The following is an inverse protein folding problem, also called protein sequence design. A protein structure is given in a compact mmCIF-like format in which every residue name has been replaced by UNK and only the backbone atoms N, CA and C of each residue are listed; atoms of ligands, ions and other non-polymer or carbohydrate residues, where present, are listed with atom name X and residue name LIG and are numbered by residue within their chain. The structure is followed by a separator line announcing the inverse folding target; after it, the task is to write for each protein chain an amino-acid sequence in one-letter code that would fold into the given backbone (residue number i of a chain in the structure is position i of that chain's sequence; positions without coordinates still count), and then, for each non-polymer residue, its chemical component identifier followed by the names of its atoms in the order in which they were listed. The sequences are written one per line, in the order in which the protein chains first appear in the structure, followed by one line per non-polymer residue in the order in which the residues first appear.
data_IF_772741183458
#
_entry.id   IF_772741183458
#
_cell.length_a   1.000
_cell.length_b   1.000
_cell.length_c   1.000
_cell.angle_alpha   90.00
_cell.angle_beta   90.00
_cell.angle_gamma   90.00
#
_symmetry.space_group_name_H-M   'P 1'
#
loop_
_entity.id
_entity.type
_entity.pdbx_description
1 polymer ?
#
# COMPACT_ATOMS: atom_id res chain seq x y z
N UNK A 1 -24.44 -59.27 -13.85
CA UNK A 1 -23.35 -59.60 -14.38
C UNK A 1 -22.50 -60.04 -13.49
N UNK A 2 -20.69 -61.14 -14.06
CA UNK A 2 -20.48 -61.74 -13.02
C UNK A 2 -19.02 -60.52 -12.61
N UNK A 3 -18.01 -60.45 -11.36
CA UNK A 3 -17.98 -60.86 -10.20
C UNK A 3 -16.42 -60.33 -9.73
N UNK A 4 -15.86 -60.69 -8.85
CA UNK A 4 -16.34 -61.09 -7.66
C UNK A 4 -16.79 -59.97 -6.57
N UNK A 5 -16.31 -59.61 -5.20
CA UNK A 5 -15.49 -60.21 -3.80
C UNK A 5 -15.22 -59.89 -2.72
N UNK A 6 -14.59 -60.90 -1.78
CA UNK A 6 -14.34 -60.54 -0.26
C UNK A 6 -12.95 -61.14 -0.06
N UNK A 7 -12.02 -60.32 1.54
CA UNK A 7 -12.18 -59.65 2.40
C UNK A 7 -10.52 -59.10 2.73
N UNK A 8 -10.57 -58.62 4.08
CA UNK A 8 -9.67 -58.12 4.98
C UNK A 8 -9.20 -59.54 6.02
N UNK A 9 -8.22 -59.97 6.72
CA UNK A 9 -7.24 -59.10 7.04
C UNK A 9 -6.41 -60.09 7.79
N UNK A 10 -5.46 -60.18 8.46
CA UNK A 10 -4.83 -58.50 9.37
C UNK A 10 -2.98 -58.67 9.79
N UNK A 11 -2.67 -57.71 10.21
CA UNK A 11 -1.46 -57.72 11.50
C UNK A 11 -0.37 -58.45 11.45
N UNK A 12 0.56 -57.71 11.19
CA UNK A 12 1.72 -58.00 12.26
C UNK A 12 3.06 -56.95 13.03
N UNK A 13 3.67 -57.03 14.24
CA UNK A 13 4.70 -56.02 14.89
C UNK A 13 5.51 -56.88 15.06
N UNK A 14 6.71 -56.37 15.87
CA UNK A 14 7.09 -55.20 17.22
C UNK A 14 8.56 -54.58 16.42
N UNK A 15 9.20 -54.23 16.92
CA UNK A 15 9.35 -53.52 18.57
C UNK A 15 9.84 -52.12 18.74
N UNK A 16 10.85 -51.74 19.63
CA UNK A 16 11.35 -50.41 20.17
C UNK A 16 12.89 -50.86 20.62
N UNK A 17 13.64 -49.05 20.58
CA UNK A 17 14.54 -49.00 20.62
C UNK A 17 14.77 -47.42 20.32
N UNK A 18 15.17 -46.06 20.93
CA UNK A 18 15.10 -45.83 22.31
C UNK A 18 15.87 -44.24 22.57
N UNK A 19 15.53 -43.48 23.41
CA UNK A 19 15.79 -42.17 24.05
C UNK A 19 17.39 -42.38 23.77
N UNK A 20 18.26 -40.97 23.94
CA UNK A 20 17.90 -39.84 24.80
C UNK A 20 17.12 -38.65 24.35
N UNK A 21 16.46 -37.82 24.88
CA UNK A 21 16.93 -37.28 26.09
C UNK A 21 17.16 -35.94 26.05
N UNK A 22 17.07 -34.41 26.60
CA UNK A 22 16.86 -33.48 25.83
C UNK A 22 17.81 -32.47 26.67
N UNK A 23 18.37 -31.94 25.54
CA UNK A 23 19.28 -30.01 25.65
C UNK A 23 18.28 -28.89 25.30
N UNK A 24 17.75 -27.83 26.05
CA UNK A 24 17.62 -26.83 25.20
C UNK A 24 18.30 -26.58 24.30
N UNK A 25 18.00 -26.06 23.09
CA UNK A 25 18.88 -25.23 22.48
C UNK A 25 18.14 -23.70 22.96
N UNK A 26 19.30 -22.54 23.70
CA UNK A 26 18.88 -21.36 23.61
C UNK A 26 18.21 -21.17 22.46
N UNK A 27 17.43 -19.49 22.20
CA UNK A 27 17.25 -18.35 21.77
C UNK A 27 18.30 -18.03 22.10
N UNK A 28 19.73 -18.42 20.91
CA UNK A 28 20.47 -17.05 20.78
C UNK A 28 20.12 -16.32 19.63
N UNK A 29 20.04 -14.79 19.95
CA UNK A 29 19.55 -14.12 18.79
C UNK A 29 20.17 -13.85 17.95
N UNK A 30 20.06 -14.78 16.70
CA UNK A 30 20.18 -14.60 15.40
C UNK A 30 20.47 -12.88 14.72
N UNK A 31 20.84 -12.39 15.41
CA UNK A 31 21.04 -10.83 14.83
C UNK A 31 21.99 -11.07 13.63
N UNK A 32 21.21 -11.74 12.72
CA UNK A 32 21.67 -11.72 11.21
C UNK A 32 22.41 -10.55 10.35
N UNK A 33 23.28 -10.13 10.52
CA UNK A 33 24.04 -9.28 10.40
C UNK A 33 24.56 -9.20 8.93
N UNK A 34 23.60 -8.71 8.05
CA UNK A 34 23.20 -8.46 6.74
C UNK A 34 24.53 -7.64 6.35
N UNK A 35 25.59 -7.84 5.87
CA UNK A 35 26.36 -7.46 5.58
C UNK A 35 26.87 -6.60 4.04
N UNK A 36 25.80 -5.52 3.63
CA UNK A 36 26.13 -4.54 3.15
C UNK A 36 27.20 -4.96 1.96
N UNK A 37 27.04 -5.35 1.17
CA UNK A 37 27.92 -4.75 -0.19
C UNK A 37 28.04 -3.65 -0.51
N UNK A 38 28.96 -3.14 -0.81
CA UNK A 38 29.51 -1.41 -0.94
C UNK A 38 28.94 -1.67 -2.71
N UNK A 39 28.09 -0.98 -2.88
CA UNK A 39 27.77 -0.21 -4.20
C UNK A 39 29.15 0.44 -5.22
N UNK A 40 28.79 -0.57 -6.38
CA UNK A 40 29.59 -0.10 -7.06
C UNK A 40 29.02 0.68 -8.10
N UNK A 41 28.30 1.36 -8.10
CA UNK A 41 27.43 2.12 -9.34
C UNK A 41 26.65 3.61 -8.13
N UNK A 42 26.51 4.55 -8.87
CA UNK A 42 25.77 5.24 -8.22
C UNK A 42 24.01 4.86 -7.96
N UNK A 43 23.66 6.14 -6.65
CA UNK A 43 22.18 5.41 -7.10
C UNK A 43 21.29 5.83 -7.53
N UNK A 44 21.38 6.49 -8.67
CA UNK A 44 20.83 7.00 -9.57
C UNK A 44 21.59 7.45 -11.08
N UNK A 45 20.35 6.90 -11.90
CA UNK A 45 21.29 7.89 -13.57
C UNK A 45 19.86 8.76 -14.02
N UNK A 46 20.24 10.12 -13.83
CA UNK A 46 18.76 10.44 -14.48
C UNK A 46 19.14 11.24 -15.61
N UNK A 47 18.02 10.89 -16.91
CA UNK A 47 17.69 11.56 -18.07
C UNK A 47 17.15 12.38 -18.48
N UNK A 48 17.63 13.40 -19.29
CA UNK A 48 17.31 14.66 -18.81
C UNK A 48 17.50 15.86 -18.04
N UNK A 49 18.52 15.73 -17.40
CA UNK A 49 19.74 16.21 -16.04
C UNK A 49 20.12 17.40 -16.63
N UNK A 50 20.37 17.42 -18.03
CA UNK A 50 20.74 18.66 -18.71
C UNK A 50 19.40 20.21 -18.90
N UNK A 51 18.02 19.46 -17.99
CA UNK A 51 17.36 20.55 -18.08
C UNK A 51 17.21 20.66 -16.63
N UNK A 52 18.14 20.51 -15.65
CA UNK A 52 17.80 20.79 -14.00
C UNK A 52 18.70 21.47 -13.66
N UNK A 53 18.39 22.59 -13.04
CA UNK A 53 19.59 23.55 -12.29
C UNK A 53 20.54 22.35 -11.41
N UNK A 54 21.84 22.79 -11.25
CA UNK A 54 23.31 22.10 -10.64
C UNK A 54 22.51 21.76 -8.89
N UNK A 55 22.26 22.77 -8.59
CA UNK A 55 22.10 21.81 -7.12
C UNK A 55 20.76 20.93 -7.00
N UNK A 56 19.46 21.00 -7.83
CA UNK A 56 18.55 20.54 -7.99
C UNK A 56 19.12 19.21 -8.30
N UNK A 57 19.61 18.78 -9.08
CA UNK A 57 20.84 17.58 -9.75
C UNK A 57 21.14 16.90 -7.98
N UNK A 58 21.86 18.28 -7.56
CA UNK A 58 22.70 17.58 -6.57
C UNK A 58 21.54 16.95 -5.22
N UNK A 59 20.06 17.23 -4.99
CA UNK A 59 19.33 17.07 -4.27
C UNK A 59 18.64 15.85 -4.35
N UNK A 60 18.31 15.95 -6.07
CA UNK A 60 17.64 14.69 -6.34
C UNK A 60 19.16 13.26 -5.98
N UNK A 61 20.10 13.21 -6.47
CA UNK A 61 21.27 12.39 -6.28
C UNK A 61 21.66 12.34 -4.95
N UNK A 62 21.64 12.88 -4.09
CA UNK A 62 21.97 12.64 -2.52
C UNK A 62 20.80 12.15 -1.28
N UNK A 63 19.73 12.36 -2.31
CA UNK A 63 18.42 11.86 -1.79
C UNK A 63 18.37 10.78 -2.12
N UNK A 64 18.02 10.73 -3.17
CA UNK A 64 18.43 8.59 -4.13
C UNK A 64 19.56 7.88 -3.72
N UNK A 65 20.75 8.21 -3.36
CA UNK A 65 21.78 7.47 -2.41
C UNK A 65 21.61 7.48 -1.53
N UNK A 66 20.86 8.16 -0.55
CA UNK A 66 20.14 7.71 0.57
C UNK A 66 19.22 6.88 1.29
N UNK A 67 18.24 6.86 0.04
CA UNK A 67 17.31 6.00 0.30
C UNK A 67 17.53 4.07 -0.67
N UNK A 68 18.67 4.29 -1.47
CA UNK A 68 19.34 3.27 -1.85
C UNK A 68 19.81 2.17 -1.12
N UNK A 69 20.69 3.21 -0.04
CA UNK A 69 21.65 3.01 1.43
C UNK A 69 20.68 1.93 2.16
N UNK A 70 19.80 2.91 2.35
CA UNK A 70 18.52 2.84 3.33
C UNK A 70 18.12 1.20 2.87
N UNK A 71 17.58 1.16 2.02
CA UNK A 71 16.65 0.23 1.60
C UNK A 71 17.95 -1.09 0.99
N UNK A 72 19.47 -0.91 0.99
CA UNK A 72 20.32 -1.95 1.11
C UNK A 72 20.63 -2.53 2.48
N UNK A 73 20.91 -1.81 3.40
CA UNK A 73 21.13 -1.97 4.51
C UNK A 73 19.50 -2.87 5.20
N UNK A 74 17.96 -2.24 5.09
CA UNK A 74 17.51 -3.06 5.62
C UNK A 74 16.46 -4.15 4.83
N UNK A 75 16.36 -3.35 4.27
CA UNK A 75 15.29 -4.11 3.11
C UNK A 75 16.03 -5.15 2.07
N UNK A 76 16.57 -5.12 1.47
CA UNK A 76 16.92 -6.45 0.54
C UNK A 76 18.39 -5.78 -0.38
N UNK A 77 18.60 -6.70 -1.78
CA UNK A 77 19.77 -6.08 -2.86
C UNK A 77 19.48 -5.38 -3.26
N UNK A 78 20.16 -3.72 -3.47
CA UNK A 78 20.21 -3.33 -5.42
C UNK A 78 21.02 -3.97 -6.14
N UNK A 79 20.49 -4.00 -7.20
CA UNK A 79 21.39 -4.71 -8.43
C UNK A 79 21.53 -4.01 -9.43
N UNK A 80 21.56 -2.48 -9.22
CA UNK A 80 21.63 -1.66 -10.26
C UNK A 80 21.27 0.02 -9.43
N UNK A 81 21.76 1.08 -10.60
CA UNK A 81 21.34 2.22 -10.04
C UNK A 81 19.49 2.52 -10.76
N UNK A 82 19.02 3.29 -10.03
CA UNK A 82 17.75 3.67 -10.67
C UNK A 82 17.49 4.35 -11.51
N UNK A 83 17.02 4.21 -12.83
CA UNK A 83 16.56 4.64 -13.83
C UNK A 83 15.49 6.26 -13.68
N UNK A 84 15.62 7.38 -13.26
CA UNK A 84 15.10 8.31 -13.27
C UNK A 84 14.67 9.29 -14.52
N UNK A 85 13.42 9.84 -15.06
CA UNK A 85 13.44 10.18 -16.28
C UNK A 85 12.66 11.83 -15.84
N UNK A 86 13.31 12.70 -16.32
CA UNK A 86 13.04 14.19 -16.38
C UNK A 86 12.08 14.47 -17.66
N UNK A 87 10.96 14.78 -17.90
CA UNK A 87 10.30 15.33 -19.44
C UNK A 87 10.19 16.84 -19.46
N UNK A 88 10.68 16.68 -20.77
CA UNK A 88 10.60 18.42 -20.98
C UNK A 88 8.94 18.64 -21.17
N UNK A 89 8.73 18.07 -22.43
CA UNK A 89 7.44 18.24 -23.60
C UNK A 89 6.60 17.32 -23.30
N UNK A 90 6.97 15.63 -23.14
CA UNK A 90 6.04 14.58 -22.29
C UNK A 90 5.58 14.92 -21.42
N UNK A 91 3.86 15.06 -21.29
CA UNK A 91 2.67 14.60 -20.35
C UNK A 91 2.87 13.31 -19.96
N UNK A 92 3.99 12.59 -19.58
CA UNK A 92 3.44 11.16 -18.76
C UNK A 92 2.16 11.58 -17.95
N UNK A 93 1.38 10.91 -17.40
CA UNK A 93 -0.16 10.75 -17.29
C UNK A 93 -0.11 11.57 -15.83
N UNK A 94 1.14 11.25 -15.21
CA UNK A 94 1.66 11.32 -13.60
C UNK A 94 2.97 11.63 -13.60
N UNK A 95 3.29 11.85 -12.23
CA UNK A 95 4.60 11.37 -11.40
C UNK A 95 4.49 9.38 -11.05
N UNK A 96 5.75 8.84 -11.21
CA UNK A 96 5.37 7.41 -10.93
C UNK A 96 6.55 6.57 -11.79
N UNK A 97 6.81 5.42 -10.75
CA UNK A 97 7.57 4.37 -11.40
C UNK A 97 6.65 3.61 -12.10
N UNK A 98 6.92 3.09 -13.44
CA UNK A 98 6.55 2.36 -14.33
C UNK A 98 7.58 1.27 -14.43
N UNK A 99 6.60 -0.06 -13.55
CA UNK A 99 7.45 -1.48 -13.92
C UNK A 99 8.12 -1.96 -15.56
N UNK A 100 6.76 -1.57 -16.24
CA UNK A 100 7.04 -1.63 -17.57
C UNK A 100 8.46 -1.12 -18.60
N UNK A 101 8.76 -0.04 -18.21
CA UNK A 101 10.07 0.92 -18.25
C UNK A 101 10.97 0.91 -17.60
N UNK A 102 10.99 0.23 -16.30
CA UNK A 102 11.54 0.17 -15.54
C UNK A 102 12.62 1.76 -15.08
N UNK A 103 11.57 2.47 -14.97
CA UNK A 103 11.67 3.98 -14.60
C UNK A 103 11.08 4.60 -13.79
N UNK A 104 10.87 5.46 -12.96
CA UNK A 104 10.69 6.73 -12.59
C UNK A 104 10.58 8.10 -13.28
N UNK A 105 9.03 8.40 -13.25
CA UNK A 105 8.81 9.32 -14.32
C UNK A 105 8.54 10.56 -14.10
N UNK A 106 9.13 11.77 -14.10
CA UNK A 106 8.81 13.25 -13.54
C UNK A 106 8.00 13.83 -14.61
N UNK A 107 7.20 13.87 -14.91
CA UNK A 107 6.59 15.39 -15.62
C UNK A 107 6.47 16.24 -14.98
N UNK A 108 6.51 17.49 -16.23
CA UNK A 108 6.33 18.75 -15.75
C UNK A 108 4.78 18.95 -15.67
N UNK A 109 4.36 19.45 -14.44
CA UNK A 109 3.19 20.24 -14.52
C UNK A 109 2.79 21.40 -15.59
N UNK A 110 0.90 21.61 -15.28
CA UNK A 110 0.53 22.34 -16.39
C UNK A 110 1.22 23.93 -16.41
N UNK A 111 1.82 24.40 -15.16
CA UNK A 111 3.09 25.68 -15.54
C UNK A 111 4.52 25.71 -15.56
N UNK A 112 4.56 24.04 -16.68
CA UNK A 112 6.04 23.95 -16.55
C UNK A 112 6.89 23.36 -15.43
N UNK A 113 6.03 23.33 -13.73
CA UNK A 113 7.41 23.19 -13.25
C UNK A 113 7.76 22.16 -12.96
N UNK A 114 8.34 21.43 -12.18
CA UNK A 114 8.65 19.88 -11.66
C UNK A 114 8.30 19.80 -10.20
N UNK A 115 7.52 20.15 -8.95
CA UNK A 115 7.79 20.46 -7.93
C UNK A 115 7.94 18.68 -7.29
N UNK A 116 7.60 17.94 -7.34
CA UNK A 116 8.17 16.49 -7.30
C UNK A 116 9.49 16.38 -7.52
N UNK A 117 10.24 17.17 -7.68
CA UNK A 117 11.77 17.02 -8.18
C UNK A 117 12.27 17.44 -6.66
N UNK A 118 12.01 18.06 -6.09
CA UNK A 118 12.00 19.48 -4.61
C UNK A 118 11.76 18.72 -3.45
N UNK A 119 10.66 18.07 -3.95
CA UNK A 119 10.28 16.86 -2.04
C UNK A 119 11.10 15.49 -2.33
N UNK A 120 11.48 15.30 -0.88
CA UNK A 120 12.46 14.00 -0.35
C UNK A 120 11.38 12.82 -0.27
N UNK A 121 10.22 13.05 -0.22
CA UNK A 121 9.34 12.04 0.09
C UNK A 121 8.73 11.70 -0.74
N UNK A 122 8.50 12.65 -2.28
CA UNK A 122 8.32 12.03 -3.28
C UNK A 122 9.22 11.04 -4.04
N UNK A 123 10.32 11.71 -4.23
CA UNK A 123 11.78 10.52 -4.77
C UNK A 123 12.02 9.17 -4.24
N UNK A 124 11.93 9.72 -2.68
CA UNK A 124 12.20 8.30 -1.81
C UNK A 124 10.94 7.22 -1.89
N UNK A 125 9.49 7.89 -2.13
CA UNK A 125 8.65 6.36 -2.40
C UNK A 125 8.24 6.15 -3.57
N UNK A 126 8.60 6.91 -4.72
CA UNK A 126 8.97 6.52 -5.46
C UNK A 126 10.39 5.34 -6.56
N UNK A 127 11.44 5.29 -5.62
CA UNK A 127 12.56 4.97 -5.31
C UNK A 127 12.10 3.59 -4.70
N UNK A 128 11.26 3.76 -3.69
CA UNK A 128 10.97 2.56 -3.06
C UNK A 128 10.30 1.34 -3.81
N UNK A 129 9.51 1.65 -4.70
CA UNK A 129 8.47 1.10 -6.10
C UNK A 129 9.79 0.63 -7.24
N UNK A 130 10.92 1.21 -7.74
CA UNK A 130 11.79 0.45 -8.32
C UNK A 130 12.54 -0.37 -7.40
N UNK A 131 13.11 -0.01 -6.37
CA UNK A 131 14.15 -1.04 -5.71
C UNK A 131 13.31 -2.51 -4.79
N UNK A 132 12.00 -1.99 -4.73
CA UNK A 132 10.80 -3.33 -4.79
C UNK A 132 10.93 -4.11 -6.26
N UNK A 133 10.42 -3.81 -6.92
CA UNK A 133 11.27 -4.84 -8.08
C UNK A 133 12.69 -5.19 -8.76
N UNK A 134 13.53 -4.65 -8.29
CA UNK A 134 14.59 -5.23 -8.43
C UNK A 134 15.01 -6.26 -7.14
N UNK A 135 14.71 -6.20 -5.88
CA UNK A 135 14.96 -6.85 -5.17
C UNK A 135 13.82 -8.46 -4.85
N UNK A 136 12.68 -7.76 -5.09
CA UNK A 136 11.56 -8.78 -4.83
C UNK A 136 10.14 -8.85 -6.07
N UNK A 137 11.31 -9.25 -7.49
CA UNK A 137 10.57 -9.25 -8.83
C UNK A 137 8.96 -9.86 -8.74
N UNK A 138 8.90 -10.92 -7.91
CA UNK A 138 7.62 -11.73 -7.58
C UNK A 138 6.93 -11.12 -7.54
N UNK A 139 6.27 -10.00 -6.36
CA UNK A 139 5.47 -8.95 -6.25
C UNK A 139 5.28 -8.20 -7.78
N UNK A 140 6.11 -7.62 -8.34
CA UNK A 140 5.98 -6.66 -9.71
C UNK A 140 5.43 -7.86 -10.79
N UNK A 141 5.91 -9.06 -10.84
CA UNK A 141 5.47 -10.02 -12.26
C UNK A 141 4.13 -10.18 -12.16
N UNK A 142 3.00 -9.03 -12.88
CA UNK A 142 2.15 -9.41 -13.42
C UNK A 142 1.28 -8.13 -13.95
N UNK A 143 0.05 -8.08 -14.56
CA UNK A 143 -0.77 -7.40 -14.35
C UNK A 143 -1.80 -6.71 -13.00
N UNK A 144 -0.81 -6.63 -12.39
CA UNK A 144 -1.63 -6.19 -10.76
C UNK A 144 -1.93 -4.73 -10.66
N UNK A 145 -1.87 -3.66 -11.26
CA UNK A 145 -2.14 -2.40 -11.18
C UNK A 145 -3.97 -2.56 -11.65
N UNK A 146 -4.42 -3.80 -11.29
CA UNK A 146 -5.93 -3.73 -10.86
C UNK A 146 -6.47 -4.06 -9.98
N UNK A 147 -5.06 -4.90 -9.29
CA UNK A 147 -5.71 -5.30 -8.24
C UNK A 147 -5.23 -4.34 -6.68
N UNK A 148 -6.73 -4.25 -6.24
CA UNK A 148 -6.28 -2.93 -4.92
C UNK A 148 -6.54 -3.16 -3.84
N UNK A 149 -6.12 -4.28 -3.47
CA UNK A 149 -4.83 -4.85 -2.17
C UNK A 149 -3.12 -4.85 -2.33
N UNK A 150 -3.02 -5.19 -3.74
CA UNK A 150 -1.51 -4.93 -4.26
C UNK A 150 -1.35 -3.53 -4.33
N UNK A 151 -2.19 -2.65 -5.08
CA UNK A 151 -1.86 -1.30 -5.25
C UNK A 151 -1.75 -0.89 -3.58
N UNK A 152 -2.45 -0.88 -2.99
CA UNK A 152 -2.89 -0.14 -0.81
C UNK A 152 -1.40 -0.44 -0.65
N UNK A 153 -0.95 -1.66 -0.54
CA UNK A 153 -0.17 -2.38 -0.06
C UNK A 153 1.73 -1.36 -0.32
N UNK A 154 2.00 -1.35 -1.63
CA UNK A 154 2.83 -0.60 -2.46
C UNK A 154 3.09 0.66 -2.01
N UNK A 155 1.57 1.31 -2.07
CA UNK A 155 1.45 2.87 -1.61
C UNK A 155 1.66 2.78 -0.20
N UNK A 156 1.19 2.27 0.49
CA UNK A 156 1.30 2.24 1.96
C UNK A 156 2.58 1.90 3.01
N UNK A 157 3.05 1.55 2.30
CA UNK A 157 5.01 1.10 1.99
C UNK A 157 5.77 1.93 1.72
N UNK A 158 5.47 2.20 0.67
CA UNK A 158 6.72 3.41 0.08
C UNK A 158 6.33 4.71 0.94
N UNK A 159 5.23 5.32 1.53
CA UNK A 159 5.09 6.01 2.09
C UNK A 159 5.78 5.94 3.71
N UNK A 160 5.42 4.49 4.53
CA UNK A 160 6.24 4.10 5.29
C UNK A 160 7.85 3.90 5.69
N UNK A 161 8.47 3.65 4.24
CA UNK A 161 9.70 4.27 3.79
C UNK A 161 10.12 5.55 3.98
N UNK A 162 9.65 6.25 3.03
CA UNK A 162 9.43 7.74 3.24
C UNK A 162 9.33 8.52 4.67
N UNK A 163 8.70 8.22 4.94
CA UNK A 163 8.74 8.44 6.79
C UNK A 163 9.83 8.12 7.48
N UNK A 164 10.78 6.35 7.22
CA UNK A 164 11.96 6.19 7.72
C UNK A 164 12.93 7.20 7.79
N UNK A 165 12.84 7.62 6.67
CA UNK A 165 14.35 8.38 5.83
C UNK A 165 14.10 10.12 6.50
N UNK A 166 12.84 10.29 6.18
CA UNK A 166 12.49 11.41 6.68
C UNK A 166 11.13 11.83 7.98
N UNK A 167 11.03 11.42 8.76
CA UNK A 167 10.00 11.62 9.92
C UNK A 167 9.50 12.82 10.46
N UNK A 168 8.73 12.75 9.45
CA UNK A 168 7.53 14.25 9.65
C UNK A 168 6.11 13.86 9.84
N UNK A 169 4.79 14.38 10.44
CA UNK A 169 3.92 14.36 10.07
C UNK A 169 3.35 14.63 8.64
N UNK A 170 3.43 15.47 7.49
CA UNK A 170 3.37 15.59 6.65
C UNK A 170 3.90 15.06 5.58
N UNK A 171 3.51 14.68 4.33
CA UNK A 171 3.80 14.23 3.19
C UNK A 171 4.13 14.98 2.27
N UNK A 172 5.25 15.53 1.60
CA UNK A 172 5.36 16.45 0.60
C UNK A 172 4.81 17.44 1.08
N UNK A 173 5.58 18.07 2.29
CA UNK A 173 5.33 19.77 2.07
C UNK A 173 6.30 20.53 1.26
N UNK A 174 5.97 21.97 1.10
CA UNK A 174 6.79 22.49 0.12
C UNK A 174 6.57 22.65 -1.51
N UNK A 175 5.62 21.71 -1.69
CA UNK A 175 5.32 21.57 -3.08
C UNK A 175 4.08 22.48 -4.13
N UNK A 176 4.32 23.64 -3.33
CA UNK A 176 3.79 24.50 -4.10
C UNK A 176 3.92 26.00 -3.15
N UNK A 177 3.20 26.87 -4.24
CA UNK A 177 3.72 28.27 -3.75
C UNK A 177 3.31 28.33 -2.50
N UNK A 178 2.18 28.02 -2.12
CA UNK A 178 1.28 27.83 -0.53
C UNK A 178 1.68 26.98 0.32
N UNK A 179 3.09 26.37 0.12
CA UNK A 179 3.91 24.98 1.11
C UNK A 179 2.90 23.94 1.56
N UNK A 180 1.65 24.04 1.20
CA UNK A 180 0.41 23.07 1.73
C UNK A 180 1.25 22.16 1.17
N UNK A 181 1.30 20.73 1.97
CA UNK A 181 1.34 19.18 1.59
C UNK A 181 0.71 18.66 0.92
N UNK A 182 1.07 17.54 0.31
CA UNK A 182 -0.12 16.62 -0.63
C UNK A 182 -1.35 15.59 0.57
N UNK A 183 -0.93 15.32 1.89
CA UNK A 183 -1.40 13.83 2.74
C UNK A 183 -0.44 14.47 3.85
N UNK A 184 -0.96 13.90 5.11
CA UNK A 184 -0.44 13.19 6.24
C UNK A 184 0.30 11.91 5.94
N UNK A 185 1.33 11.10 6.73
CA UNK A 185 2.02 9.91 6.70
C UNK A 185 0.89 9.59 7.80
N UNK A 186 0.37 10.05 8.60
CA UNK A 186 -0.52 9.70 9.73
C UNK A 186 -1.47 10.12 9.11
N UNK A 187 -3.05 9.16 9.56
CA UNK A 187 -4.47 9.77 9.23
C UNK A 187 -5.18 9.07 10.24
N UNK A 188 -6.40 9.97 10.06
CA UNK A 188 -7.22 9.17 11.47
C UNK A 188 -8.59 8.30 10.61
N UNK A 189 -8.20 7.80 10.01
CA UNK A 189 -8.96 6.72 8.50
C UNK A 189 -8.60 5.75 9.27
N UNK A 190 -9.30 4.56 8.79
CA UNK A 190 -9.53 2.92 8.90
C UNK A 190 -9.41 2.39 7.41
N UNK A 191 -8.32 2.06 7.12
CA UNK A 191 -8.35 1.07 5.82
C UNK A 191 -9.50 0.56 4.98
N UNK A 192 -10.62 0.02 5.97
CA UNK A 192 -11.82 -0.02 5.77
C UNK A 192 -12.79 0.96 4.99
N UNK A 193 -12.05 2.14 5.83
CA UNK A 193 -13.16 3.49 5.66
C UNK A 193 -12.58 4.26 4.86
N UNK A 194 -11.47 4.05 4.13
CA UNK A 194 -10.51 5.00 3.27
C UNK A 194 -10.40 5.20 1.67
N UNK A 195 -10.89 6.15 1.14
CA UNK A 195 -10.82 5.89 -0.51
C UNK A 195 -10.36 5.48 -1.42
N UNK A 196 -10.01 4.43 -2.02
CA UNK A 196 -8.95 4.39 -3.15
C UNK A 196 -7.33 4.24 -2.95
N UNK A 197 -6.80 3.74 -3.52
CA UNK A 197 -5.24 3.43 -2.88
C UNK A 197 -4.36 4.28 -2.51
N UNK A 198 -4.11 5.25 -2.38
CA UNK A 198 -2.97 6.06 -2.05
C UNK A 198 -4.15 6.12 -0.58
N UNK A 199 -5.01 6.62 -0.35
CA UNK A 199 -5.70 6.68 1.23
C UNK A 199 -5.60 5.51 1.84
N UNK A 200 -5.59 4.88 1.49
CA UNK A 200 -5.81 3.18 2.11
C UNK A 200 -4.27 2.88 2.33
N UNK A 201 -3.45 3.29 1.27
CA UNK A 201 -2.09 3.64 1.44
C UNK A 201 -1.10 4.20 2.89
N UNK A 202 -1.78 5.17 3.34
CA UNK A 202 -1.86 6.21 4.34
C UNK A 202 -2.57 5.79 5.87
N UNK A 203 -3.35 5.09 5.85
CA UNK A 203 -4.02 4.53 6.55
C UNK A 203 -2.86 3.17 6.82
N UNK A 204 -2.54 2.24 5.96
CA UNK A 204 -1.54 1.56 6.77
C UNK A 204 -0.36 2.06 6.75
N UNK A 205 0.50 2.83 6.51
CA UNK A 205 1.43 3.22 7.13
C UNK A 205 1.18 3.75 8.58
N UNK A 206 0.02 4.76 8.96
CA UNK A 206 -0.45 4.63 9.91
C UNK A 206 -0.55 3.85 11.18
N UNK A 207 -0.82 2.41 10.75
CA UNK A 207 -0.79 1.19 11.82
C UNK A 207 0.32 0.54 11.74
N UNK A 208 1.61 0.99 10.41
CA UNK A 208 2.61 0.54 10.67
C UNK A 208 3.21 1.37 11.74
N UNK A 209 3.39 2.36 11.32
CA UNK A 209 3.74 3.66 12.65
C UNK A 209 3.47 3.80 13.94
N UNK A 210 2.15 3.25 14.22
CA UNK A 210 1.21 3.28 15.57
C UNK A 210 1.76 1.85 16.17
N UNK A 211 1.91 0.81 15.69
CA UNK A 211 2.47 -0.50 16.04
C UNK A 211 4.02 -1.09 16.16
N UNK A 212 4.94 0.37 15.69
CA UNK A 212 6.15 0.59 16.01
C UNK A 212 6.90 -1.15 14.97
N UNK A 213 5.84 -0.92 14.01
CA UNK A 213 6.46 -2.20 12.97
C UNK A 213 8.12 -2.04 12.27
N UNK A 214 8.89 -2.19 12.19
CA UNK A 214 10.78 -2.36 12.04
C UNK A 214 10.82 -2.62 10.61
N UNK A 215 12.08 -2.06 9.39
CA UNK A 215 11.85 -2.33 8.69
C UNK A 215 12.30 -3.86 8.52
N UNK A 216 12.69 -4.54 9.10
CA UNK A 216 12.80 -6.01 9.07
C UNK A 216 11.75 -6.65 9.34
N UNK A 217 10.52 -6.29 10.20
CA UNK A 217 9.68 -6.90 9.83
C UNK A 217 8.44 -6.67 8.51
N UNK A 218 8.95 -5.58 8.04
CA UNK A 218 8.49 -5.18 6.34
C UNK A 218 9.06 -5.96 5.75
N UNK A 219 11.16 -6.09 5.70
CA UNK A 219 12.03 -7.38 5.23
C UNK A 219 11.01 -8.33 4.80
N UNK A 220 10.62 -8.81 6.43
CA UNK A 220 10.35 -10.28 6.19
C UNK A 220 9.29 -10.31 5.45
N UNK A 221 7.98 -9.72 5.62
CA UNK A 221 7.10 -9.51 4.28
C UNK A 221 7.15 -9.41 3.73
N UNK A 222 8.31 -8.81 2.63
CA UNK A 222 8.78 -9.02 1.33
C UNK A 222 9.07 -10.12 0.52
N UNK A 223 9.62 -10.92 1.57
CA UNK A 223 10.55 -12.13 1.09
C UNK A 223 9.37 -13.42 1.51
N UNK A 224 7.95 -12.70 1.80
CA UNK A 224 7.01 -13.97 1.96
C UNK A 224 6.36 -14.39 0.23
N UNK A 225 5.76 -15.06 -0.05
CA UNK A 225 5.09 -15.82 -0.63
C UNK A 225 3.64 -15.06 -0.97
N UNK A 226 3.53 -14.41 0.15
CA UNK A 226 1.99 -14.21 0.18
C UNK A 226 1.89 -12.32 0.41
N UNK A 227 1.58 -11.75 -0.64
CA UNK A 227 1.34 -10.10 -0.35
C UNK A 227 -0.18 -9.61 -0.24
N UNK A 228 -0.59 -9.62 1.02
CA UNK A 228 -1.61 -8.98 1.47
C UNK A 228 -1.56 -8.23 2.60
N UNK A 229 -2.96 -7.51 3.10
CA UNK A 229 -3.04 -7.25 4.18
C UNK A 229 -2.79 -8.24 5.54
N UNK A 230 -3.66 -9.92 5.45
CA UNK A 230 -3.36 -10.75 6.64
C UNK A 230 -2.19 -11.20 6.33
N UNK A 231 -1.46 -11.44 5.53
CA UNK A 231 -0.53 -11.49 5.54
C UNK A 231 0.97 -10.45 6.23
N UNK A 232 0.62 -9.30 5.90
CA UNK A 232 1.60 -8.14 6.71
C UNK A 232 0.98 -8.08 8.01
N UNK A 233 -0.24 -8.19 8.73
CA UNK A 233 -0.62 -8.53 9.88
C UNK A 233 0.12 -9.39 10.61
N UNK A 234 0.54 -10.48 9.77
CA UNK A 234 1.83 -11.19 10.77
C UNK A 234 2.71 -10.89 11.66
N UNK A 235 3.74 -9.79 10.97
CA UNK A 235 4.99 -9.26 11.13
C UNK A 235 4.44 -9.14 12.94
N UNK A 236 3.62 -8.76 13.82
CA UNK A 236 3.56 -8.00 14.63
C UNK A 236 2.12 -8.63 15.59
N UNK A 237 2.20 -9.44 16.20
CA UNK A 237 0.33 -9.50 17.09
C UNK A 237 -0.44 -8.43 16.93
N UNK A 238 0.12 -7.44 17.48
CA UNK A 238 -0.47 -6.19 17.72
C UNK A 238 -0.98 -5.73 16.29
N UNK A 239 -0.21 -5.14 15.38
CA UNK A 239 -0.51 -5.23 13.84
C UNK A 239 -1.60 -6.26 13.79
N UNK A 240 -1.79 -7.69 13.47
CA UNK A 240 -2.35 -8.31 13.24
C UNK A 240 -3.82 -8.44 13.97
N UNK A 241 -4.21 -8.19 15.24
CA UNK A 241 -5.34 -7.57 16.36
C UNK A 241 -5.45 -6.38 15.38
N UNK A 242 -4.77 -5.33 15.09
CA UNK A 242 -5.23 -4.08 14.63
C UNK A 242 -6.28 -4.26 13.03
N UNK A 243 -5.21 -4.98 12.12
CA UNK A 243 -5.78 -5.01 10.93
C UNK A 243 -6.93 -6.13 10.90
N UNK A 244 -7.07 -6.83 11.70
CA UNK A 244 -8.48 -7.97 11.97
C UNK A 244 -9.52 -6.79 12.87
N UNK A 245 -9.08 -5.81 13.55
CA UNK A 245 -10.04 -4.93 13.62
C UNK A 245 -10.51 -3.85 12.59
N UNK A 246 -10.17 -3.67 11.92
CA UNK A 246 -10.06 -2.48 10.92
C UNK A 246 -11.16 -3.53 9.59
N UNK A 247 -10.37 -5.02 9.39
CA UNK A 247 -11.30 -5.75 8.76
C UNK A 247 -12.80 -5.98 9.05
N UNK A 248 -13.17 -6.08 10.51
CA UNK A 248 -14.51 -6.25 10.62
C UNK A 248 -15.22 -4.59 10.85
N UNK A 249 -14.77 -3.47 10.28
CA UNK A 249 -15.61 -2.70 10.12
C UNK A 249 -15.41 -2.29 8.65
N UNK A 250 -15.34 -3.02 7.82
CA UNK A 250 -15.46 -2.94 6.42
C UNK A 250 -16.66 -2.84 5.82
N UNK A 251 -17.36 -1.92 5.11
CA UNK A 251 -18.25 -1.64 4.16
C UNK A 251 -17.86 -2.38 2.68
N UNK A 252 -18.67 -2.91 2.45
CA UNK A 252 -18.61 -3.18 1.09
C UNK A 252 -19.64 -2.34 0.02
N UNK A 253 -18.92 -1.55 -1.09
CA UNK A 253 -19.61 -0.93 -2.21
C UNK A 253 -19.94 -1.56 -3.14
N UNK A 254 -21.69 -1.10 -3.75
CA UNK A 254 -22.20 -1.32 -4.70
C UNK A 254 -22.44 -0.53 -5.48
N UNK A 255 -22.45 0.00 -6.76
CA UNK A 255 -22.59 1.02 -7.45
C UNK A 255 -23.55 0.24 -8.80
N UNK A 256 -25.23 0.77 -8.73
CA UNK A 256 -25.72 0.21 -10.21
C UNK A 256 -25.63 1.22 -10.77
N UNK A 257 -25.66 0.75 -12.35
CA UNK A 257 -25.98 1.78 -13.60
C UNK A 257 -24.98 2.40 -13.76
N UNK A 258 -23.27 1.58 -14.11
CA UNK A 258 -22.37 2.10 -13.99
C UNK A 258 -21.41 1.61 -15.01
N UNK A 259 -20.79 2.26 -15.89
CA UNK A 259 -19.62 1.99 -16.99
C UNK A 259 -18.92 1.53 -16.62
N UNK A 260 -18.13 0.17 -16.74
CA UNK A 260 -16.56 -0.34 -16.09
C UNK A 260 -15.43 0.78 -16.89
N UNK A 261 -15.29 1.41 -15.84
CA UNK A 261 -14.36 1.88 -15.45
C UNK A 261 -13.17 1.86 -14.70
N UNK A 262 -11.52 1.82 -15.06
CA UNK A 262 -10.28 1.68 -13.98
C UNK A 262 -10.23 3.13 -13.90
N UNK A 263 -10.93 3.71 -13.91
CA UNK A 263 -10.18 5.70 -13.38
C UNK A 263 -12.08 6.19 -12.58
N UNK A 264 -11.67 6.43 -11.20
CA UNK A 264 -13.11 7.45 -10.15
C UNK A 264 -13.03 8.38 -11.02
N UNK A 265 -12.65 8.62 -12.11
CA UNK A 265 -13.17 10.07 -12.98
C UNK A 265 -14.43 9.71 -13.60
N UNK A 266 -15.65 10.33 -12.81
CA UNK A 266 -17.04 10.10 -13.20
C UNK A 266 -17.32 10.88 -14.52
N UNK A 267 -17.58 10.03 -15.46
CA UNK A 267 -18.32 10.72 -16.66
C UNK A 267 -20.10 10.32 -16.70
N UNK A 268 -21.14 10.82 -15.92
CA UNK A 268 -22.28 10.21 -15.98
C UNK A 268 -22.72 10.74 -17.09
N UNK A 269 -24.13 9.75 -17.44
CA UNK A 269 -25.19 9.86 -18.31
C UNK A 269 -25.99 10.93 -18.03
N UNK A 270 -26.10 11.97 -18.86
CA UNK A 270 -27.17 13.18 -18.13
C UNK A 270 -28.00 13.30 -18.38
N UNK A 271 -28.88 12.54 -17.03
CA UNK A 271 -30.36 12.47 -16.46
C UNK A 271 -30.47 11.02 -16.08
N UNK A 272 -29.39 10.44 -15.62
CA UNK A 272 -29.49 9.46 -15.00
C UNK A 272 -28.77 9.61 -13.46
N UNK A 273 -29.06 9.02 -12.69
CA UNK A 273 -28.91 9.10 -10.83
C UNK A 273 -27.63 8.22 -10.90
N UNK A 274 -26.51 8.13 -9.99
CA UNK A 274 -25.39 7.32 -9.39
C UNK A 274 -26.10 6.34 -8.25
N UNK A 275 -26.95 5.20 -8.46
CA UNK A 275 -27.11 4.12 -7.15
C UNK A 275 -25.71 4.19 -6.87
N UNK A 276 -25.60 4.73 -5.26
CA UNK A 276 -24.08 3.72 -4.80
C UNK A 276 -24.65 3.16 -2.86
N UNK A 277 -24.73 2.02 -3.36
CA UNK A 277 -25.08 1.40 -2.23
C UNK A 277 -23.86 0.44 -1.04
N UNK A 278 -24.33 0.69 -0.04
CA UNK A 278 -22.89 0.64 1.40
C UNK A 278 -23.51 -0.63 1.94
N UNK A 279 -23.14 -1.92 2.10
CA UNK A 279 -23.82 -2.55 2.96
C UNK A 279 -22.31 -3.46 3.91
N UNK A 280 -22.69 -3.37 4.97
CA UNK A 280 -22.01 -3.70 6.07
C UNK A 280 -21.42 -5.18 5.92
N UNK A 281 -19.98 -5.79 5.79
CA UNK A 281 -19.40 -7.03 5.79
C UNK A 281 -20.26 -7.81 6.98
N UNK A 282 -20.30 -9.53 6.79
CA UNK A 282 -20.97 -10.67 7.14
C UNK A 282 -20.89 -10.36 8.84
N UNK A 283 -19.47 -9.89 9.51
CA UNK A 283 -19.27 -9.77 10.66
C UNK A 283 -19.07 -8.20 11.55
N UNK A 284 -19.61 -7.40 10.23
CA UNK A 284 -19.75 -6.33 11.07
C UNK A 284 -21.97 -6.30 10.88
N UNK A 285 -22.19 -7.08 10.67
CA UNK A 285 -23.45 -7.46 10.59
C UNK A 285 -23.72 -8.19 11.91
N UNK A 286 -23.23 -9.22 11.83
CA UNK A 286 -22.71 -10.22 13.32
C UNK A 286 -22.42 -9.55 14.07
N UNK A 287 -21.92 -8.43 14.42
CA UNK A 287 -21.24 -7.93 15.69
C UNK A 287 -22.05 -6.53 15.73
N UNK A 288 -22.93 -5.96 15.34
CA UNK A 288 -23.91 -4.79 15.32
C UNK A 288 -25.10 -5.17 13.99
N UNK A 289 -26.15 -6.13 14.78
CA UNK A 289 -27.56 -6.00 13.79
C UNK A 289 -28.41 -5.41 13.23
N UNK A 290 -27.92 -4.12 14.46
CA UNK A 290 -28.96 -2.93 13.86
C UNK A 290 -28.14 -1.91 13.51
N UNK A 291 -26.89 -2.31 12.74
CA UNK A 291 -25.81 -0.90 12.20
C UNK A 291 -26.52 -0.75 10.41
N UNK A 292 -26.91 0.93 10.69
CA UNK A 292 -27.51 1.27 9.10
C UNK A 292 -26.06 2.56 8.80
N UNK A 293 -25.83 2.28 7.86
CA UNK A 293 -25.16 3.60 7.01
C UNK A 293 -26.22 4.70 6.31
N UNK A 294 -25.82 5.53 6.70
CA UNK A 294 -26.61 6.73 6.07
C UNK A 294 -26.13 8.04 4.99
N UNK A 295 -26.44 8.11 3.94
CA UNK A 295 -25.81 9.40 3.74
C UNK A 295 -26.53 10.70 3.64
N UNK A 296 -25.40 11.96 3.92
CA UNK A 296 -26.32 12.72 4.13
C UNK A 296 -25.76 14.04 3.21
N UNK A 297 -26.78 14.36 2.76
CA UNK A 297 -26.92 15.68 1.46
C UNK A 297 -25.96 16.65 2.67
N UNK A 298 -25.62 17.85 1.77
CA UNK A 298 -24.95 18.75 2.60
C UNK A 298 -26.06 19.51 3.39
N UNK A 299 -27.11 19.23 3.73
CA UNK A 299 -27.90 20.07 4.82
C UNK A 299 -28.14 18.78 5.42
N UNK A 300 -27.26 17.59 5.82
CA UNK A 300 -27.27 16.84 6.52
C UNK A 300 -28.27 15.94 6.76
N UNK A 301 -29.48 15.89 5.61
CA UNK A 301 -30.49 15.08 5.64
C UNK A 301 -30.10 13.75 4.98
N UNK A 302 -30.54 12.30 5.33
CA UNK A 302 -30.17 10.97 4.92
C UNK A 302 -30.53 11.03 3.66
N UNK A 303 -29.66 10.44 2.34
CA UNK A 303 -30.12 10.21 0.72
C UNK A 303 -30.37 9.00 0.55
N UNK A 304 -31.10 8.53 -0.30
CA UNK A 304 -31.12 7.55 -0.97
C UNK A 304 -30.74 7.42 -2.12
N UNK A 305 -30.63 8.55 -3.22
CA UNK A 305 -29.96 8.40 -4.53
C UNK A 305 -29.44 9.86 -4.71
N UNK A 306 -28.47 9.53 -5.99
CA UNK A 306 -27.53 10.53 -5.83
C UNK A 306 -27.44 11.46 -7.21
N UNK A 307 -27.78 12.73 -7.21
CA UNK A 307 -27.48 13.69 -8.65
C UNK A 307 -26.01 14.07 -8.29
N UNK A 308 -24.74 13.32 -9.21
CA UNK A 308 -23.42 14.28 -9.22
C UNK A 308 -23.09 14.97 -10.23
N UNK A 309 -23.74 16.45 -8.98
CA UNK A 309 -23.25 17.80 -9.88
C UNK A 309 -22.18 18.45 -9.89
N UNK A 310 -21.36 18.93 -10.44
CA UNK A 310 -19.93 19.14 -9.86
C UNK A 310 -19.97 20.42 -8.75
N UNK A 311 -20.41 19.70 -7.46
CA UNK A 311 -20.16 20.89 -5.99
C UNK A 311 -20.03 19.73 -4.98
N UNK A 312 -19.01 20.44 -4.30
CA UNK A 312 -19.19 19.81 -2.50
C UNK A 312 -18.89 18.41 -2.06
N UNK A 313 -17.84 18.35 -0.77
CA UNK A 313 -18.18 16.71 -0.49
C UNK A 313 -19.02 16.55 0.73
N UNK A 314 -19.50 15.45 0.21
CA UNK A 314 -20.83 15.14 1.15
C UNK A 314 -20.34 13.64 1.83
N UNK A 315 -20.88 14.11 3.30
CA UNK A 315 -20.69 13.78 4.09
C UNK A 315 -21.58 11.75 4.60
N UNK A 316 -20.98 10.95 5.61
CA UNK A 316 -21.66 10.20 5.97
C UNK A 316 -21.87 9.54 7.19
N UNK A 317 -22.74 9.08 7.92
CA UNK A 317 -23.02 9.06 9.23
C UNK A 317 -23.07 7.02 9.07
N UNK A 318 -22.61 6.71 10.20
CA UNK A 318 -22.88 5.26 10.32
C UNK A 318 -23.54 5.64 11.74
N UNK A 319 -24.82 4.88 12.02
CA UNK A 319 -25.73 5.10 13.05
C UNK A 319 -26.45 3.54 13.68
N UNK A 320 -25.84 3.39 14.98
CA UNK A 320 -26.69 2.16 15.65
C UNK A 320 -28.16 2.37 16.20
N UNK A 321 -28.95 1.18 15.08
CA UNK A 321 -30.19 1.52 15.65
C UNK A 321 -30.60 1.49 16.84
N UNK A 322 -31.23 1.97 17.73
CA UNK A 322 -31.82 1.54 19.04
C UNK A 322 -32.81 0.96 18.94
N UNK A 323 -33.47 -0.21 20.05
CA UNK A 323 -34.41 -1.18 19.71
C UNK A 323 -35.95 -0.35 19.21
N UNK A 324 -35.59 0.57 19.55
CA UNK A 324 -36.29 1.93 18.69
C UNK A 324 -36.07 3.23 18.08
N UNK A 325 -36.45 2.99 16.95
CA UNK A 325 -35.92 4.12 15.79
C UNK A 325 -35.17 2.79 14.81
#
# INVERSE_FOLDING_TARGET
MKVHGHPNPPRRLPAKKSKPEATNPKIEDAADSYQSSKQSFPGCIIQGEETLPPEQRQFIRSTIDRAVAFFSENFGEVKRPLTLVVHDTKRALRTGYSIKDDSINFPPDDSGTRPALNSPDILVHEAFHALVAQAYPHLTQGSFAEDREYVRLHEGLADYFAHQLYPDQEFAEGLGQDGKALRKFRNHRRISLSPGGHSQGNAITSYLLEHKVTPAQVRGFLQGENFSLRALGKVSPELDKALKHDARLSLKDQVSNYPVSSLRKYRLEQGKPLEVKFEPNERLRESHPNLRVEWLNSSGLPSQTFTFEEVEPMQFQILPQTPEG
#
